data_IF_635911618047
#
_entry.id   IF_635911618047
#
_cell.length_a   1.000
_cell.length_b   1.000
_cell.length_c   1.000
_cell.angle_alpha   90.00
_cell.angle_beta   90.00
_cell.angle_gamma   90.00
#
_symmetry.space_group_name_H-M   'P 1'
#
loop_
_entity.id
_entity.type
_entity.pdbx_description
1 polymer ?
#
# COMPACT_ATOMS: atom_id res chain seq x y z
N UNK A 1 -1.90 11.83 5.48
CA UNK A 1 -2.48 12.71 3.59
C UNK A 1 -1.13 13.57 3.40
N UNK A 2 -0.17 13.76 3.09
CA UNK A 2 0.67 14.99 3.13
C UNK A 2 0.74 15.58 1.94
N UNK A 3 -0.30 15.29 0.80
CA UNK A 3 -0.61 15.62 -0.32
C UNK A 3 -1.67 16.18 -0.72
N UNK A 4 -2.49 17.07 -0.99
CA UNK A 4 -4.03 17.35 -2.08
C UNK A 4 -4.53 16.43 -2.83
N UNK A 5 -3.41 15.43 -3.34
CA UNK A 5 -3.05 14.72 -4.52
C UNK A 5 -3.61 13.75 -4.21
N UNK A 6 -3.81 12.66 -3.13
CA UNK A 6 -4.18 11.34 -2.55
C UNK A 6 -5.81 11.92 -2.47
N UNK A 7 -6.13 12.86 -1.72
CA UNK A 7 -7.90 12.71 -1.68
C UNK A 7 -8.33 13.02 -2.89
N UNK A 8 -7.53 13.28 -4.39
CA UNK A 8 -8.18 13.31 -5.57
C UNK A 8 -8.39 12.23 -6.07
N UNK A 9 -7.85 11.28 -5.48
CA UNK A 9 -8.41 9.58 -6.29
C UNK A 9 -9.46 8.71 -5.06
N UNK A 10 -8.91 9.16 -3.60
CA UNK A 10 -9.89 8.05 -2.78
C UNK A 10 -11.31 8.86 -3.03
N UNK A 11 -11.38 9.95 -3.36
CA UNK A 11 -13.18 10.47 -3.32
C UNK A 11 -14.04 9.28 -4.36
N UNK A 12 -13.32 9.51 -5.32
CA UNK A 12 -14.41 8.93 -6.76
C UNK A 12 -14.21 7.33 -6.06
N UNK A 13 -12.87 6.74 -5.19
CA UNK A 13 -12.69 5.38 -5.07
C UNK A 13 -13.86 4.87 -3.95
N UNK A 14 -14.15 5.43 -3.05
CA UNK A 14 -15.23 5.77 -1.62
C UNK A 14 -16.47 5.56 -2.53
N UNK A 15 -17.10 6.84 -3.58
CA UNK A 15 -17.93 6.27 -4.28
C UNK A 15 -18.54 5.21 -5.08
N UNK A 16 -17.56 4.77 -5.65
CA UNK A 16 -17.61 3.60 -6.60
C UNK A 16 -17.89 2.40 -5.33
N UNK A 17 -17.45 2.15 -4.31
CA UNK A 17 -17.39 1.09 -3.37
C UNK A 17 -19.04 1.57 -2.54
N UNK A 18 -19.14 2.68 -2.37
CA UNK A 18 -20.75 2.77 -1.62
C UNK A 18 -21.78 2.06 -2.23
N UNK A 19 -21.83 2.33 -3.80
CA UNK A 19 -22.86 1.80 -4.78
C UNK A 19 -22.40 0.09 -4.67
N UNK A 20 -21.36 -0.81 -4.32
CA UNK A 20 -21.31 -2.01 -4.41
C UNK A 20 -21.57 -2.42 -2.87
N UNK A 21 -21.94 -1.83 -2.21
CA UNK A 21 -22.87 -1.60 -0.70
C UNK A 21 -21.27 -1.48 0.33
N UNK A 22 -19.83 -1.38 0.32
CA UNK A 22 -18.65 -0.91 1.24
C UNK A 22 -18.65 -0.30 1.36
N UNK A 23 -18.84 0.26 2.82
CA UNK A 23 -18.22 1.76 3.12
C UNK A 23 -17.12 2.04 3.98
N UNK A 24 -16.32 2.76 3.04
CA UNK A 24 -14.85 3.03 3.07
C UNK A 24 -15.11 4.53 3.92
N UNK A 25 -14.25 4.12 5.42
CA UNK A 25 -13.44 5.28 6.46
C UNK A 25 -12.04 5.73 5.80
N UNK A 26 -12.13 7.01 5.70
CA UNK A 26 -11.49 7.71 5.03
C UNK A 26 -10.21 8.47 6.36
N UNK A 27 -9.39 8.30 6.99
CA UNK A 27 -9.09 8.84 7.91
C UNK A 27 -7.47 9.52 7.22
N UNK A 28 -7.53 10.60 7.97
CA UNK A 28 -6.42 11.77 7.57
C UNK A 28 -5.67 11.54 8.96
N UNK A 29 -4.37 11.64 8.32
CA UNK A 29 -3.60 11.42 9.41
C UNK A 29 -1.77 12.25 8.76
N UNK A 30 -1.32 12.46 10.11
CA UNK A 30 0.13 13.50 9.93
C UNK A 30 1.24 12.53 9.18
N UNK A 31 2.22 13.00 9.13
CA UNK A 31 3.22 12.07 8.53
C UNK A 31 4.01 10.86 9.61
N UNK A 32 4.14 11.42 10.89
CA UNK A 32 4.91 10.58 11.66
C UNK A 32 3.56 9.41 11.92
N UNK A 33 2.31 9.92 11.61
CA UNK A 33 1.80 9.01 12.23
C UNK A 33 0.99 7.68 10.63
N UNK A 34 1.19 8.05 9.69
CA UNK A 34 1.34 7.44 8.51
C UNK A 34 2.61 6.85 8.70
N UNK A 35 3.52 7.00 8.51
CA UNK A 35 5.16 6.18 9.12
C UNK A 35 4.58 4.78 10.16
N UNK A 36 4.22 5.55 11.32
CA UNK A 36 3.84 4.51 12.67
C UNK A 36 3.14 3.08 11.68
N UNK A 37 1.95 3.93 11.36
CA UNK A 37 0.98 2.81 11.18
C UNK A 37 1.51 1.78 10.17
N UNK A 38 1.79 2.47 9.16
CA UNK A 38 2.62 1.71 7.40
C UNK A 38 4.02 0.63 8.39
N UNK A 39 5.05 0.84 9.44
CA UNK A 39 5.83 0.03 9.82
C UNK A 39 4.90 -1.10 11.05
N UNK A 40 4.37 -0.61 11.41
CA UNK A 40 2.98 -1.74 12.45
C UNK A 40 2.35 -2.14 11.92
N UNK A 41 1.69 -2.44 10.59
CA UNK A 41 0.84 -2.81 9.54
C UNK A 41 -0.35 -1.86 10.14
N UNK A 42 -0.81 -1.51 10.70
CA UNK A 42 -2.02 -0.75 11.72
C UNK A 42 -2.94 0.14 10.11
N UNK A 43 -3.27 -0.51 8.91
CA UNK A 43 -4.31 -0.07 8.27
C UNK A 43 -4.97 -1.00 7.45
N UNK A 44 -6.26 -0.81 6.79
CA UNK A 44 -7.01 -1.83 6.28
C UNK A 44 -6.59 -2.00 4.55
N UNK A 45 -6.21 -0.41 4.36
CA UNK A 45 -5.50 0.01 3.10
C UNK A 45 -4.91 1.08 3.24
N UNK A 46 -3.66 1.32 2.55
CA UNK A 46 -2.97 2.64 2.42
C UNK A 46 -2.55 2.70 1.30
N UNK A 47 -2.46 3.92 0.88
CA UNK A 47 -1.73 4.76 -0.42
C UNK A 47 -0.22 4.05 -0.43
N UNK A 48 -0.08 3.35 -1.61
CA UNK A 48 1.71 3.45 -1.48
C UNK A 48 1.92 3.51 -3.36
N UNK A 49 3.24 4.23 -3.49
CA UNK A 49 3.93 4.02 -4.69
C UNK A 49 4.77 3.24 -4.50
N UNK A 50 4.49 2.26 -6.00
CA UNK A 50 5.74 1.51 -6.46
C UNK A 50 6.49 2.26 -7.77
N UNK A 51 7.34 2.82 -7.85
CA UNK A 51 8.26 3.47 -8.98
C UNK A 51 8.49 2.43 -9.92
N UNK A 52 7.75 2.75 -10.98
CA UNK A 52 8.02 1.65 -12.55
C UNK A 52 9.96 1.78 -12.79
N UNK A 53 9.91 0.90 -12.76
CA UNK A 53 11.53 0.45 -12.82
C UNK A 53 11.50 -0.20 -14.66
N UNK A 54 13.21 0.68 -15.07
CA UNK A 54 13.26 -0.06 -16.80
C UNK A 54 13.49 -1.04 -16.71
N UNK A 55 13.59 -1.80 -16.13
CA UNK A 55 14.48 -3.28 -16.10
C UNK A 55 14.16 -3.66 -14.29
N UNK A 56 14.07 -5.19 -14.45
CA UNK A 56 13.82 -5.49 -13.25
C UNK A 56 15.06 -5.72 -12.51
N UNK A 57 15.48 -5.62 -11.48
CA UNK A 57 16.05 -5.29 -10.39
C UNK A 57 15.61 -6.20 -9.17
N UNK A 58 16.84 -6.20 -8.04
CA UNK A 58 16.58 -6.85 -6.50
C UNK A 58 15.71 -5.95 -5.79
N UNK A 59 15.70 -4.99 -6.36
CA UNK A 59 14.70 -4.09 -5.83
C UNK A 59 12.80 -4.95 -5.72
N UNK A 60 12.93 -5.72 -6.78
CA UNK A 60 11.18 -6.66 -6.61
C UNK A 60 11.14 -7.10 -5.57
N UNK A 61 12.36 -8.19 -5.21
CA UNK A 61 12.38 -8.82 -4.17
C UNK A 61 11.91 -8.24 -2.68
N UNK A 62 12.32 -6.91 -2.46
CA UNK A 62 12.13 -6.17 -1.36
C UNK A 62 10.61 -6.03 -1.07
N UNK A 63 10.11 -5.60 -1.98
CA UNK A 63 8.40 -5.36 -2.17
C UNK A 63 7.34 -6.94 -2.48
N UNK A 64 7.63 -7.91 -3.27
CA UNK A 64 6.86 -8.50 -2.95
C UNK A 64 7.46 -9.94 -2.42
N UNK A 65 8.37 -10.03 -2.70
CA UNK A 65 9.27 -11.66 -1.70
C UNK A 65 8.63 -11.58 -0.18
N UNK A 66 8.51 -13.20 -0.02
CA UNK A 66 8.18 -13.56 0.77
C UNK A 66 9.25 -13.37 2.45
N UNK A 67 10.02 -13.51 2.02
CA UNK A 67 11.35 -13.06 2.82
C UNK A 67 11.25 -11.88 3.65
N UNK A 68 10.52 -10.90 2.67
CA UNK A 68 10.02 -9.28 3.18
C UNK A 68 9.08 -8.82 4.04
N UNK A 69 8.13 -10.33 4.54
CA UNK A 69 7.19 -10.20 4.79
C UNK A 69 6.67 -8.77 6.03
N UNK A 70 8.08 -9.13 7.05
CA UNK A 70 7.70 -7.92 8.02
C UNK A 70 8.54 -6.93 8.09
N UNK A 71 8.93 -6.41 6.64
CA UNK A 71 9.35 -5.37 6.01
C UNK A 71 7.84 -4.53 5.46
N UNK A 72 8.33 -3.24 6.24
CA UNK A 72 7.43 -1.78 5.45
C UNK A 72 7.35 -2.02 4.07
N UNK A 73 8.43 -2.43 3.12
CA UNK A 73 8.86 -2.51 1.60
C UNK A 73 7.60 -3.20 0.90
N UNK A 74 7.83 -4.73 2.00
CA UNK A 74 6.19 -5.55 1.58
C UNK A 74 4.78 -5.30 1.81
N UNK A 75 4.59 -3.98 1.36
CA UNK A 75 3.56 -3.21 2.17
C UNK A 75 1.82 -4.29 1.35
N UNK A 76 1.85 -4.69 0.50
CA UNK A 76 0.34 -5.55 0.35
C UNK A 76 0.54 -6.61 0.91
N UNK A 77 1.47 -7.25 1.88
CA UNK A 77 2.14 -8.66 2.39
C UNK A 77 1.81 -9.80 1.85
N UNK A 78 2.80 -9.54 0.31
CA UNK A 78 2.70 -10.80 -0.62
C UNK A 78 3.66 -12.00 -0.15
N UNK A 79 3.00 -12.78 0.17
CA UNK A 79 3.44 -14.77 0.39
C UNK A 79 3.14 -15.16 -0.26
N UNK A 80 4.06 -15.60 -1.46
CA UNK A 80 3.16 -16.91 -2.24
C UNK A 80 4.91 -17.48 -2.89
N UNK A 81 4.54 -18.49 -3.17
CA UNK A 81 5.93 -19.40 -3.77
C UNK A 81 5.98 -19.15 -5.10
N UNK A 82 4.84 -18.85 -5.83
CA UNK A 82 5.12 -18.63 -7.36
C UNK A 82 5.50 -17.32 -7.72
N UNK A 83 5.89 -16.05 -6.82
CA UNK A 83 6.54 -15.00 -6.67
C UNK A 83 7.99 -15.15 -5.67
N UNK A 84 8.39 -15.87 -5.18
CA UNK A 84 9.24 -16.61 -4.41
C UNK A 84 10.21 -17.22 -5.82
N UNK A 85 9.78 -17.41 -6.52
CA UNK A 85 10.56 -18.30 -7.19
C UNK A 85 11.02 -17.88 -8.64
N UNK A 86 10.68 -16.59 -9.02
CA UNK A 86 11.07 -15.76 -10.06
C UNK A 86 12.58 -14.63 -9.70
#
# INVERSE_FOLDING_TARGET
>A
LSSGADNQWVMPFKQNLERLGVTLKIRQVDNAQITNRMRSRDYDMMQRLWSAQPWPSSDLQIAWASSYIDSSYNAPGVKSPAIDAL
#
